data_IF_849919844149
#
_entry.id   IF_849919844149
#
_cell.length_a   1.000
_cell.length_b   1.000
_cell.length_c   1.000
_cell.angle_alpha   90.00
_cell.angle_beta   90.00
_cell.angle_gamma   90.00
#
_symmetry.space_group_name_H-M   'P 1'
#
loop_
_entity.id
_entity.type
_entity.pdbx_description
1 polymer ?
#
# COMPACT_ATOMS: atom_id res chain seq x y z
N UNK A 1 42.54 -6.94 -32.10
CA UNK A 1 42.07 -7.79 -33.43
C UNK A 1 43.08 -9.22 -32.41
N UNK A 2 41.84 -9.99 -32.35
CA UNK A 2 42.47 -11.26 -31.92
C UNK A 2 41.46 -12.49 -32.12
N UNK A 3 41.45 -13.46 -32.98
CA UNK A 3 40.40 -14.13 -33.42
C UNK A 3 39.95 -15.50 -33.21
N UNK A 4 39.23 -15.93 -33.58
CA UNK A 4 38.51 -17.42 -33.25
C UNK A 4 39.30 -18.67 -32.62
N UNK A 5 38.43 -19.84 -32.05
CA UNK A 5 37.47 -20.22 -32.35
C UNK A 5 36.22 -20.85 -31.48
N UNK A 6 34.80 -21.14 -31.58
CA UNK A 6 33.63 -22.13 -32.22
C UNK A 6 33.84 -23.41 -31.70
N UNK A 7 33.13 -24.10 -30.83
CA UNK A 7 32.48 -25.37 -31.04
C UNK A 7 30.94 -25.32 -30.21
N UNK A 8 29.92 -25.54 -31.07
CA UNK A 8 29.21 -26.40 -31.81
C UNK A 8 29.11 -27.76 -31.18
N UNK A 9 27.63 -27.62 -29.80
CA UNK A 9 26.84 -29.50 -30.13
C UNK A 9 25.82 -29.63 -30.03
N UNK A 10 24.88 -29.87 -30.72
CA UNK A 10 23.42 -30.26 -30.82
C UNK A 10 23.27 -31.60 -29.39
N UNK A 11 21.41 -30.83 -28.86
CA UNK A 11 21.29 -32.52 -28.45
C UNK A 11 19.58 -32.33 -28.58
N UNK A 12 18.83 -33.04 -28.97
CA UNK A 12 17.58 -33.06 -28.94
C UNK A 12 17.41 -34.03 -27.99
N UNK A 13 16.15 -34.53 -27.79
CA UNK A 13 15.10 -35.70 -27.29
C UNK A 13 13.91 -35.33 -26.91
N UNK A 14 13.14 -35.26 -27.89
CA UNK A 14 11.63 -35.82 -27.58
C UNK A 14 11.10 -37.02 -27.41
N UNK A 15 10.63 -36.81 -25.91
CA UNK A 15 9.80 -38.03 -25.66
C UNK A 15 8.08 -38.29 -25.19
N UNK A 16 7.42 -38.42 -26.06
CA UNK A 16 6.31 -38.53 -26.18
C UNK A 16 5.97 -40.11 -25.22
N UNK A 17 5.25 -40.57 -23.82
CA UNK A 17 4.29 -41.86 -23.75
C UNK A 17 3.14 -41.56 -23.39
N UNK A 18 1.83 -42.55 -23.81
CA UNK A 18 0.66 -41.90 -23.50
C UNK A 18 0.42 -43.35 -22.34
N UNK A 19 -0.79 -42.77 -22.39
CA UNK A 19 -2.42 -44.19 -21.57
C UNK A 19 -1.77 -44.34 -20.28
N UNK A 20 -2.74 -44.27 -18.74
CA UNK A 20 -3.73 -45.48 -18.75
C UNK A 20 -4.53 -45.29 -18.20
N UNK A 21 -5.82 -45.06 -18.48
CA UNK A 21 -7.17 -44.50 -17.44
C UNK A 21 -7.43 -45.79 -16.60
N UNK A 22 -7.95 -45.48 -15.56
CA UNK A 22 -8.29 -46.19 -14.26
C UNK A 22 -9.80 -45.75 -13.73
N UNK A 23 -11.16 -46.93 -13.57
CA UNK A 23 -12.12 -46.85 -12.99
C UNK A 23 -12.34 -46.59 -11.56
N UNK A 24 -13.43 -45.65 -11.18
CA UNK A 24 -14.01 -45.63 -10.18
C UNK A 24 -14.05 -46.55 -8.50
N UNK A 25 -13.82 -45.83 -7.79
CA UNK A 25 -14.27 -46.47 -6.33
C UNK A 25 -14.77 -45.28 -5.37
N UNK A 26 -16.24 -45.58 -4.84
CA UNK A 26 -16.74 -44.95 -4.65
C UNK A 26 -16.65 -44.22 -3.13
N UNK A 27 -15.93 -43.20 -2.64
CA UNK A 27 -16.19 -42.20 -1.55
C UNK A 27 -17.75 -41.92 -1.37
N UNK A 28 -17.77 -42.09 -0.11
CA UNK A 28 -19.10 -41.46 0.07
C UNK A 28 -18.79 -40.11 0.94
N UNK A 29 -19.12 -39.16 0.56
CA UNK A 29 -18.72 -37.81 1.15
C UNK A 29 -19.81 -37.90 2.34
N UNK A 30 -19.06 -37.83 3.50
CA UNK A 30 -19.29 -37.66 4.67
C UNK A 30 -20.12 -35.97 5.03
N UNK A 31 -21.32 -36.14 5.06
CA UNK A 31 -21.60 -34.26 4.93
C UNK A 31 -20.85 -33.56 6.22
N UNK A 32 -19.88 -33.21 5.81
CA UNK A 32 -19.41 -31.62 6.61
C UNK A 32 -20.32 -30.35 6.19
N UNK A 33 -21.18 -30.04 7.42
CA UNK A 33 -21.46 -28.72 6.94
C UNK A 33 -20.68 -27.43 5.94
N UNK A 34 -20.91 -27.78 5.05
CA UNK A 34 -20.42 -26.41 4.08
C UNK A 34 -20.28 -25.47 5.04
N UNK A 35 -19.42 -25.02 5.78
CA UNK A 35 -19.23 -23.57 5.80
C UNK A 35 -19.06 -22.66 4.51
N UNK A 36 -20.33 -21.65 3.64
CA UNK A 36 -20.02 -21.65 3.07
C UNK A 36 -18.70 -20.59 2.85
N UNK A 37 -17.72 -20.82 1.50
CA UNK A 37 -16.18 -19.85 1.23
C UNK A 37 -16.83 -18.33 1.65
N UNK A 38 -16.83 -17.43 2.72
CA UNK A 38 -16.97 -16.52 2.90
C UNK A 38 -16.23 -15.93 1.31
N UNK A 39 -17.26 -15.58 0.97
CA UNK A 39 -16.82 -14.63 -0.61
C UNK A 39 -16.10 -13.37 0.10
N UNK A 40 -15.29 -13.35 0.19
CA UNK A 40 -14.42 -11.60 0.63
C UNK A 40 -14.57 -10.73 -0.04
N UNK A 41 -15.99 -10.11 0.21
CA UNK A 41 -16.21 -9.04 -0.69
C UNK A 41 -15.32 -8.32 -0.85
N UNK A 42 -14.04 -7.84 -1.55
CA UNK A 42 -13.39 -6.79 -1.86
C UNK A 42 -14.81 -6.12 -2.14
N UNK A 43 -14.99 -5.22 -0.85
CA UNK A 43 -16.10 -4.12 -1.03
C UNK A 43 -15.00 -3.60 -1.74
N UNK A 44 -15.79 -2.96 -2.89
CA UNK A 44 -15.76 -1.70 -3.46
C UNK A 44 -15.03 -0.33 -2.81
N UNK A 45 -14.32 -0.28 -1.98
CA UNK A 45 -14.13 0.71 -1.60
C UNK A 45 -13.96 2.02 -2.42
N UNK A 46 -15.00 3.18 -2.37
CA UNK A 46 -15.13 3.77 -3.41
C UNK A 46 -14.02 4.93 -3.11
N UNK A 47 -12.64 5.15 -3.47
CA UNK A 47 -12.43 6.58 -3.53
C UNK A 47 -13.26 7.59 -3.57
N UNK A 48 -13.05 8.33 -2.59
CA UNK A 48 -13.84 9.42 -2.12
C UNK A 48 -12.30 10.57 -2.35
N UNK A 49 -13.05 12.00 -3.35
CA UNK A 49 -12.45 13.21 -3.06
C UNK A 49 -12.56 13.86 -2.29
N UNK A 50 -10.65 14.62 -2.05
CA UNK A 50 -10.73 15.06 -1.24
C UNK A 50 -11.72 16.43 -1.06
N UNK A 51 -12.22 17.01 -0.14
CA UNK A 51 -12.42 18.41 -0.48
C UNK A 51 -11.25 19.61 -0.58
N UNK A 52 -11.90 20.83 -1.41
CA UNK A 52 -10.34 21.74 -1.20
C UNK A 52 -9.54 22.14 -0.19
N UNK A 53 -10.10 22.09 1.11
CA UNK A 53 -9.50 22.38 2.11
C UNK A 53 -9.72 21.03 3.28
N UNK A 54 -8.88 19.81 3.30
CA UNK A 54 -9.49 18.64 3.96
C UNK A 54 -8.28 18.96 5.16
N UNK A 55 -8.75 20.15 5.98
CA UNK A 55 -8.57 20.42 7.60
C UNK A 55 -8.97 19.70 8.05
N UNK A 56 -8.18 19.00 9.31
CA UNK A 56 -8.73 18.31 10.15
C UNK A 56 -7.17 17.55 10.89
N UNK A 57 -7.55 16.58 11.92
CA UNK A 57 -6.83 15.28 12.34
C UNK A 57 -7.02 14.38 11.34
N UNK A 58 -5.84 13.60 11.76
CA UNK A 58 -5.97 12.21 10.68
C UNK A 58 -4.86 11.35 11.39
N UNK A 59 -5.25 10.27 12.13
CA UNK A 59 -4.26 9.02 13.09
C UNK A 59 -4.11 8.18 12.00
N UNK A 60 -3.30 7.65 11.07
CA UNK A 60 -2.35 7.23 10.73
C UNK A 60 -1.61 6.24 11.04
N UNK A 61 -0.89 4.78 9.85
CA UNK A 61 -0.03 4.06 10.92
C UNK A 61 1.23 4.02 9.64
N UNK A 62 1.83 4.27 9.42
CA UNK A 62 3.24 3.71 8.15
C UNK A 62 3.66 2.46 8.85
N UNK A 63 3.48 1.77 7.71
CA UNK A 63 4.11 0.01 8.19
C UNK A 63 5.35 0.56 6.86
N UNK A 64 6.57 0.48 8.11
CA UNK A 64 8.09 0.44 8.46
C UNK A 64 9.08 -0.78 8.20
N UNK A 65 9.96 -1.14 7.72
CA UNK A 65 10.28 -2.14 7.76
C UNK A 65 10.90 -2.72 9.43
N UNK A 66 10.93 -1.79 10.41
CA UNK A 66 10.99 -1.87 11.66
C UNK A 66 9.74 -2.11 12.53
N UNK A 67 8.71 -2.22 11.69
CA UNK A 67 7.52 -2.30 12.60
C UNK A 67 6.38 -1.04 12.09
N UNK A 68 5.22 -1.20 12.35
CA UNK A 68 4.36 -0.13 11.98
C UNK A 68 4.54 1.11 13.14
N UNK A 69 4.42 2.01 12.69
CA UNK A 69 4.70 3.29 13.54
C UNK A 69 3.44 4.48 13.09
N UNK A 70 2.58 4.28 14.34
CA UNK A 70 1.65 5.51 14.43
C UNK A 70 2.03 7.02 14.50
N UNK A 71 1.13 7.42 13.76
CA UNK A 71 1.75 9.18 13.53
C UNK A 71 0.12 9.76 14.04
N UNK A 72 -0.12 11.03 14.24
CA UNK A 72 -1.26 11.70 14.00
C UNK A 72 -0.68 13.07 13.08
N UNK A 73 -1.13 13.05 11.46
CA UNK A 73 -1.11 14.42 11.20
C UNK A 73 -2.15 15.19 11.18
N UNK A 74 -1.88 16.57 11.42
CA UNK A 74 -3.10 17.50 11.20
C UNK A 74 -2.85 18.91 10.41
N UNK A 75 -3.70 18.49 9.48
CA UNK A 75 -4.04 19.59 8.55
C UNK A 75 -4.93 20.90 8.41
N UNK A 76 -4.20 21.91 8.37
CA UNK A 76 -4.68 23.55 8.55
C UNK A 76 -4.17 24.16 7.84
N UNK A 77 -5.18 25.20 7.32
CA UNK A 77 -5.00 26.38 6.37
C UNK A 77 -4.76 27.67 7.03
N UNK A 78 -3.89 28.07 6.62
CA UNK A 78 -3.44 29.53 7.15
C UNK A 78 -3.19 30.09 5.68
N UNK A 79 -4.07 31.50 5.59
CA UNK A 79 -4.67 32.38 4.54
C UNK A 79 -3.97 31.72 3.22
N UNK A 80 -5.44 30.72 2.77
CA UNK A 80 -5.30 29.96 1.91
C UNK A 80 -4.00 28.91 1.25
N UNK A 81 -3.28 28.40 2.31
CA UNK A 81 -1.95 27.80 2.45
C UNK A 81 -2.59 26.30 2.82
N UNK A 82 -2.65 25.22 2.38
CA UNK A 82 -2.68 24.63 2.85
C UNK A 82 -0.84 23.89 3.81
N UNK A 83 -1.02 23.19 5.26
CA UNK A 83 0.64 22.67 5.47
C UNK A 83 -0.25 21.62 6.35
N UNK A 84 0.24 20.52 6.64
CA UNK A 84 0.23 20.22 7.87
C UNK A 84 1.21 19.39 8.92
N UNK A 85 1.18 19.48 10.35
CA UNK A 85 2.09 18.68 11.57
C UNK A 85 1.97 17.07 11.94
N UNK A 86 3.68 16.85 11.37
CA UNK A 86 3.22 15.11 11.49
C UNK A 86 4.02 14.92 12.56
N UNK A 87 2.90 14.20 13.75
CA UNK A 87 3.21 13.65 15.10
C UNK A 87 3.61 12.22 15.51
N UNK A 88 4.68 12.31 15.41
CA UNK A 88 5.46 10.88 15.53
C UNK A 88 4.67 10.83 17.13
N UNK A 89 4.39 9.24 17.67
CA UNK A 89 3.96 8.78 19.06
C UNK A 89 5.11 9.13 19.55
N UNK A 90 5.54 9.62 20.36
CA UNK A 90 6.21 10.16 21.98
C UNK A 90 7.46 11.59 21.34
N UNK A 91 6.82 12.11 20.02
CA UNK A 91 7.34 13.33 20.07
C UNK A 91 6.51 14.37 20.42
N UNK A 92 7.70 15.32 20.84
CA UNK A 92 7.00 16.70 21.43
C UNK A 92 7.03 18.03 20.37
N UNK A 93 7.98 18.29 18.99
CA UNK A 93 8.38 19.30 18.44
C UNK A 93 7.58 19.26 17.27
N UNK A 94 6.85 18.17 16.51
CA UNK A 94 5.99 18.25 15.67
C UNK A 94 6.69 18.60 14.17
N UNK A 95 6.47 18.07 13.05
CA UNK A 95 7.08 18.17 11.73
C UNK A 95 6.28 18.66 10.93
N UNK A 96 6.42 20.05 10.44
CA UNK A 96 5.90 20.80 9.30
C UNK A 96 6.01 20.22 8.12
N UNK A 97 4.81 19.87 7.40
CA UNK A 97 4.75 19.69 5.99
C UNK A 97 4.24 20.38 5.02
N UNK A 98 4.49 20.52 4.10
CA UNK A 98 3.73 21.00 2.77
C UNK A 98 2.23 20.11 2.37
N UNK A 99 1.83 20.92 1.82
CA UNK A 99 0.28 20.26 1.22
C UNK A 99 -0.40 20.38 0.12
N UNK A 100 -0.83 19.72 -0.77
CA UNK A 100 -0.96 19.57 -2.08
C UNK A 100 -2.21 18.92 -2.29
N UNK A 101 -3.56 19.27 -2.81
CA UNK A 101 -4.46 18.37 -2.74
C UNK A 101 -4.56 17.96 -4.60
N UNK A 102 -4.50 16.94 -5.03
CA UNK A 102 -4.61 16.53 -6.67
C UNK A 102 -5.61 15.85 -6.96
N UNK A 103 -6.85 16.09 -7.17
CA UNK A 103 -8.02 15.09 -7.65
C UNK A 103 -8.63 14.30 -6.11
N UNK A 104 -8.12 13.06 -6.27
CA UNK A 104 -8.19 12.35 -5.43
C UNK A 104 -7.22 11.96 -4.10
N UNK A 105 -5.92 12.72 -4.09
CA UNK A 105 -4.96 12.28 -3.21
C UNK A 105 -4.39 13.70 -3.00
N UNK A 106 -4.38 13.70 -1.65
CA UNK A 106 -3.23 14.79 -0.73
C UNK A 106 -2.12 13.80 -0.44
N UNK A 107 -1.52 14.94 -0.82
CA UNK A 107 0.24 15.02 -0.89
C UNK A 107 0.70 15.74 -0.07
N UNK A 108 1.45 14.98 0.89
CA UNK A 108 2.39 15.59 1.97
C UNK A 108 3.55 15.59 1.52
N UNK A 109 4.57 16.94 1.72
CA UNK A 109 5.88 16.93 1.58
C UNK A 109 6.85 17.35 2.49
N UNK A 110 8.04 17.17 2.86
CA UNK A 110 8.27 17.56 3.69
C UNK A 110 10.13 17.04 3.67
N UNK A 111 11.23 18.04 4.31
CA UNK A 111 12.40 18.15 3.67
C UNK A 111 12.50 17.20 4.99
N UNK A 112 13.75 16.23 5.12
CA UNK A 112 13.64 15.66 6.54
C UNK A 112 15.32 15.25 6.38
N UNK A 113 16.23 15.07 7.18
CA UNK A 113 17.80 14.95 7.53
C UNK A 113 18.37 13.57 6.59
N UNK A 114 17.20 11.99 6.20
CA UNK A 114 17.09 11.50 5.85
C UNK A 114 16.55 11.06 4.31
N UNK A 115 16.48 12.52 3.92
CA UNK A 115 15.81 13.01 2.71
C UNK A 115 14.45 13.58 2.56
N UNK A 116 14.11 13.20 1.42
CA UNK A 116 12.33 13.99 1.63
C UNK A 116 11.78 13.14 1.47
N UNK A 117 10.60 13.39 2.15
CA UNK A 117 9.48 12.54 2.58
C UNK A 117 7.99 12.80 2.28
N UNK A 118 7.98 12.18 0.99
CA UNK A 118 6.08 12.06 0.54
C UNK A 118 5.67 11.33 1.33
N UNK A 119 4.10 11.50 1.11
CA UNK A 119 3.02 10.46 1.81
C UNK A 119 1.51 11.25 0.80
N UNK A 120 1.28 10.23 0.01
CA UNK A 120 0.02 10.15 -0.83
C UNK A 120 -0.77 9.55 0.09
N UNK A 121 -1.64 10.42 0.25
CA UNK A 121 -2.98 9.88 0.95
C UNK A 121 -4.26 9.81 -0.09
N UNK A 122 -5.19 8.67 -0.01
CA UNK A 122 -6.43 8.65 -0.59
C UNK A 122 -7.50 8.30 0.61
N UNK A 123 -8.58 9.34 0.51
CA UNK A 123 -9.92 9.21 1.22
C UNK A 123 -10.13 8.11 0.50
N UNK A 124 -11.46 7.35 1.78
CA UNK A 124 -12.09 5.97 1.64
C UNK A 124 -13.28 6.38 2.90
N UNK A 125 -14.83 7.41 2.18
CA UNK A 125 -15.05 7.72 3.82
C UNK A 125 -14.55 8.57 4.76
N UNK A 126 -14.45 7.41 6.05
CA UNK A 126 -13.80 7.61 7.45
C UNK A 126 -12.39 7.34 7.37
N UNK A 127 -11.85 6.36 6.40
CA UNK A 127 -10.68 6.11 6.29
C UNK A 127 -10.00 6.69 5.25
N UNK A 128 -8.47 6.61 5.71
CA UNK A 128 -7.16 7.13 4.77
C UNK A 128 -6.44 5.87 4.52
N UNK A 129 -5.88 5.73 2.92
CA UNK A 129 -4.81 4.42 2.63
C UNK A 129 -3.90 5.40 1.64
N UNK A 130 -2.65 4.76 1.25
CA UNK A 130 -1.98 5.53 0.32
C UNK A 130 -0.26 4.78 0.98
N UNK A 131 0.78 5.59 0.42
CA UNK A 131 2.01 5.44 0.51
C UNK A 131 2.78 6.26 0.95
N UNK A 132 3.99 5.96 1.80
CA UNK A 132 4.86 7.06 1.93
C UNK A 132 6.06 6.52 1.22
N UNK A 133 7.07 7.27 1.18
CA UNK A 133 8.33 7.48 0.64
C UNK A 133 9.13 8.19 1.25
N UNK A 134 10.89 7.93 1.84
CA UNK A 134 11.44 8.19 2.53
C UNK A 134 13.06 8.40 1.93
N UNK A 135 13.35 8.90 1.06
CA UNK A 135 14.82 8.84 0.82
C UNK A 135 14.29 7.48 -0.19
N UNK A 136 15.19 6.54 0.06
CA UNK A 136 14.95 5.22 -0.73
C UNK A 136 13.74 3.91 -0.36
N UNK A 137 13.38 4.61 0.99
CA UNK A 137 12.47 3.74 1.66
C UNK A 137 11.11 3.91 1.03
N UNK A 138 10.46 3.19 1.54
CA UNK A 138 8.92 3.13 0.65
C UNK A 138 8.08 2.04 1.56
N UNK A 139 6.90 2.49 1.54
CA UNK A 139 5.97 1.81 2.34
C UNK A 139 4.39 2.13 2.22
N UNK A 140 3.46 1.00 3.03
CA UNK A 140 2.30 1.63 2.89
C UNK A 140 1.68 2.84 4.04
N UNK A 141 0.89 3.46 3.73
CA UNK A 141 -0.02 3.92 4.67
C UNK A 141 -1.10 3.79 5.28
N UNK A 142 -1.89 3.51 6.26
CA UNK A 142 -3.26 3.41 6.47
C UNK A 142 -3.73 3.85 7.78
N UNK A 143 -4.84 4.62 8.13
CA UNK A 143 -5.31 5.24 8.99
C UNK A 143 -6.91 5.82 8.70
N UNK A 144 -7.11 6.79 9.55
CA UNK A 144 -8.69 7.10 9.61
C UNK A 144 -8.24 8.48 9.68
N UNK A 145 -9.91 9.23 9.55
CA UNK A 145 -9.84 11.03 9.80
C UNK A 145 -10.27 10.91 11.44
N UNK A 146 -9.70 11.73 12.00
CA UNK A 146 -9.85 11.67 13.56
C UNK A 146 -11.46 12.19 13.69
N UNK A 147 -12.01 11.94 14.63
CA UNK A 147 -13.81 12.46 14.53
C UNK A 147 -13.27 13.99 15.41
N UNK A 148 -13.75 15.30 14.88
CA UNK A 148 -13.23 16.34 15.47
C UNK A 148 -13.93 16.83 16.59
#
# INVERSE_FOLDING_TARGET
MRTRPTRSTLGIALTLLCLVARPAAAQSPTASPAVPPSTVTVGSTRLTRWDARPVGRYDVELALPDGPMPVTLTVSDSAGRLTATFWKVGDRDGHEMSVTVKDTDLLLHAETPRGPLDIVLQRQGERVAGRWTLGADHGSVQGKVASP
#
